data_IF_308095318435
#
_entry.id   IF_308095318435
#
_cell.length_a   1.000
_cell.length_b   1.000
_cell.length_c   1.000
_cell.angle_alpha   90.00
_cell.angle_beta   90.00
_cell.angle_gamma   90.00
#
_symmetry.space_group_name_H-M   'P 1'
#
loop_
_entity.id
_entity.type
_entity.pdbx_description
1 polymer ?
#
# COMPACT_ATOMS: atom_id res chain seq x y z
N UNK A 1 -0.32 18.84 -13.85
CA UNK A 1 -1.32 18.84 -13.86
C UNK A 1 -2.79 19.12 -13.29
N UNK A 2 -2.78 18.71 -12.16
CA UNK A 2 -3.89 19.01 -11.59
C UNK A 2 -3.92 20.14 -11.21
N UNK A 3 -3.13 21.11 -11.50
CA UNK A 3 -3.76 22.85 -11.46
C UNK A 3 -4.33 23.07 -12.39
N UNK A 4 -4.55 22.72 -13.55
CA UNK A 4 -5.14 22.82 -14.78
C UNK A 4 -6.86 21.54 -14.81
N UNK A 5 -7.07 20.95 -13.70
CA UNK A 5 -8.44 20.11 -13.61
C UNK A 5 -9.62 21.01 -13.54
N UNK A 6 -10.70 20.60 -14.29
CA UNK A 6 -12.16 21.01 -13.60
C UNK A 6 -12.32 20.50 -12.61
N UNK A 7 -13.17 21.13 -11.57
CA UNK A 7 -13.10 20.55 -10.11
C UNK A 7 -14.70 19.76 -10.36
N UNK A 8 -15.82 20.38 -11.16
CA UNK A 8 -16.87 19.59 -11.68
C UNK A 8 -16.57 18.35 -12.44
N UNK A 9 -15.86 18.00 -13.24
CA UNK A 9 -15.26 16.91 -13.94
C UNK A 9 -14.62 16.26 -12.92
N UNK A 10 -13.99 16.59 -12.14
CA UNK A 10 -13.23 16.33 -11.20
C UNK A 10 -13.77 15.12 -9.84
N UNK A 11 -15.00 15.47 -9.52
CA UNK A 11 -16.19 15.26 -8.47
C UNK A 11 -16.71 14.05 -9.54
N UNK A 12 -17.15 13.94 -10.79
CA UNK A 12 -17.52 13.16 -11.49
C UNK A 12 -16.54 11.83 -11.82
N UNK A 13 -15.57 12.03 -11.77
CA UNK A 13 -14.53 10.98 -12.23
C UNK A 13 -14.22 10.59 -10.40
N UNK A 14 -14.36 11.10 -9.58
CA UNK A 14 -14.00 10.52 -8.62
C UNK A 14 -15.16 9.53 -7.91
N UNK A 15 -16.76 10.27 -8.43
CA UNK A 15 -17.96 9.04 -8.24
C UNK A 15 -17.65 7.84 -9.08
N UNK A 16 -16.96 8.09 -10.32
CA UNK A 16 -17.17 6.87 -11.10
C UNK A 16 -16.31 6.08 -10.80
N UNK A 17 -14.69 6.17 -9.99
CA UNK A 17 -13.66 5.50 -10.11
C UNK A 17 -14.26 4.39 -8.06
N UNK A 18 -15.26 5.21 -7.62
CA UNK A 18 -15.50 5.21 -6.30
C UNK A 18 -16.34 4.12 -6.66
N UNK A 19 -17.30 4.21 -7.43
CA UNK A 19 -18.49 3.02 -7.78
C UNK A 19 -18.14 1.75 -8.75
N UNK A 20 -16.71 1.51 -9.37
CA UNK A 20 -16.14 0.54 -9.80
C UNK A 20 -15.35 0.22 -8.70
N UNK A 21 -15.06 0.48 -7.84
CA UNK A 21 -14.93 -0.11 -6.51
C UNK A 21 -15.96 -0.58 -5.30
N UNK A 22 -16.99 -0.22 -5.87
CA UNK A 22 -18.27 -0.81 -5.14
C UNK A 22 -18.66 0.00 -3.84
N UNK A 23 -18.11 1.19 -4.45
CA UNK A 23 -18.81 2.20 -2.60
C UNK A 23 -19.06 3.72 -3.02
N UNK A 24 -18.75 4.42 -2.25
CA UNK A 24 -18.97 6.06 -2.57
C UNK A 24 -18.01 6.99 -2.65
N UNK A 25 -17.73 8.16 -3.28
CA UNK A 25 -16.34 8.85 -2.62
C UNK A 25 -16.39 9.28 -1.52
N UNK A 26 -14.85 9.41 -0.92
CA UNK A 26 -14.44 9.48 -0.04
C UNK A 26 -14.80 11.37 -0.25
N UNK A 27 -14.12 12.31 -1.42
CA UNK A 27 -14.45 13.21 -1.18
C UNK A 27 -15.83 13.57 -2.74
N UNK A 28 -16.97 14.20 -2.46
CA UNK A 28 -17.79 14.17 -3.44
C UNK A 28 -18.30 15.20 -4.09
N UNK A 29 -17.84 16.71 -3.34
CA UNK A 29 -18.22 17.82 -3.92
C UNK A 29 -17.05 18.62 -4.42
N UNK A 30 -17.66 19.17 -5.68
CA UNK A 30 -16.76 20.10 -6.48
C UNK A 30 -16.05 20.84 -5.95
N UNK A 31 -16.93 21.50 -4.86
CA UNK A 31 -16.23 22.81 -4.14
C UNK A 31 -15.31 22.42 -3.13
N UNK A 32 -14.45 20.53 -2.71
CA UNK A 32 -13.65 20.61 -2.19
C UNK A 32 -12.54 20.38 -2.81
N UNK A 33 -12.41 19.97 -4.23
CA UNK A 33 -11.88 20.16 -5.09
C UNK A 33 -11.55 21.19 -5.41
N UNK A 34 -12.32 22.08 -5.80
CA UNK A 34 -11.70 23.52 -6.15
C UNK A 34 -11.39 24.12 -5.03
N UNK A 35 -11.50 23.79 -3.79
CA UNK A 35 -10.92 24.45 -2.59
C UNK A 35 -9.27 24.17 -2.61
N UNK A 36 -9.16 22.41 -3.24
CA UNK A 36 -7.57 22.31 -2.92
C UNK A 36 -6.91 22.51 -3.96
N UNK A 37 -7.16 22.27 -5.29
CA UNK A 37 -6.67 22.88 -6.37
C UNK A 37 -6.54 24.19 -6.28
N UNK A 38 -7.38 25.61 -5.51
CA UNK A 38 -6.63 26.71 -5.45
C UNK A 38 -5.69 26.54 -4.40
N UNK A 39 -5.59 25.77 -2.95
CA UNK A 39 -4.13 25.26 -2.33
C UNK A 39 -2.99 25.14 -2.99
N UNK A 40 -2.93 24.30 -4.11
CA UNK A 40 -1.70 23.91 -4.43
C UNK A 40 -1.34 24.75 -5.57
N UNK A 41 -2.44 25.52 -6.43
CA UNK A 41 -2.12 26.91 -7.07
C UNK A 41 -1.43 27.71 -6.66
N UNK A 42 -1.77 28.72 -5.40
CA UNK A 42 -1.36 29.22 -4.28
C UNK A 42 -0.03 28.71 -4.11
N UNK A 43 0.03 27.33 -3.58
CA UNK A 43 1.73 26.94 -3.57
C UNK A 43 2.85 26.99 -4.33
N UNK A 44 1.83 27.11 -5.21
CA UNK A 44 2.97 26.83 -6.79
C UNK A 44 3.66 28.12 -7.14
N UNK A 45 2.37 29.36 -7.22
CA UNK A 45 2.67 30.43 -7.55
C UNK A 45 3.70 31.01 -6.52
N UNK A 46 3.97 30.83 -5.21
CA UNK A 46 4.96 30.66 -4.27
C UNK A 46 6.42 30.84 -4.92
N UNK A 47 6.55 29.86 -5.38
CA UNK A 47 8.23 29.15 -6.02
C UNK A 47 8.75 28.74 -5.59
N UNK A 48 8.52 28.27 -3.97
CA UNK A 48 9.13 27.61 -3.24
C UNK A 48 8.55 26.14 -3.16
N UNK A 49 8.46 25.45 -3.91
CA UNK A 49 8.00 24.28 -4.25
C UNK A 49 8.17 22.71 -3.73
N UNK A 50 8.95 22.74 -2.47
CA UNK A 50 9.43 21.87 -1.56
C UNK A 50 9.49 20.65 -2.25
N UNK A 51 8.80 19.58 -1.47
CA UNK A 51 9.14 18.44 -2.02
C UNK A 51 8.58 18.42 -3.54
N UNK A 52 7.96 19.09 -4.40
CA UNK A 52 7.40 19.43 -5.64
C UNK A 52 8.55 19.67 -6.44
N UNK A 53 9.60 20.68 -5.55
CA UNK A 53 10.68 20.94 -6.91
C UNK A 53 11.21 20.18 -7.69
N UNK A 54 11.94 20.65 -8.47
CA UNK A 54 12.61 19.33 -9.81
C UNK A 54 12.41 18.21 -9.98
N UNK A 55 10.54 17.70 -9.50
CA UNK A 55 9.76 16.72 -9.77
C UNK A 55 10.08 16.11 -11.59
N UNK A 56 9.56 15.20 -11.63
CA UNK A 56 9.14 14.40 -13.15
C UNK A 56 8.47 15.07 -14.22
N UNK A 57 7.32 15.73 -13.42
CA UNK A 57 6.32 16.83 -14.52
C UNK A 57 6.50 16.64 -15.49
N UNK A 58 5.61 16.23 -15.98
CA UNK A 58 5.43 16.39 -17.72
C UNK A 58 6.18 15.19 -18.59
N UNK A 59 6.79 14.35 -18.07
CA UNK A 59 7.31 12.88 -17.95
C UNK A 59 5.96 12.33 -18.98
N UNK A 60 6.00 11.83 -20.19
CA UNK A 60 5.65 10.92 -21.06
C UNK A 60 4.63 9.92 -20.57
N UNK A 61 5.73 9.19 -19.47
CA UNK A 61 4.81 8.27 -18.34
C UNK A 61 3.87 8.46 -17.78
N UNK A 62 3.14 9.39 -17.01
CA UNK A 62 2.57 10.46 -16.82
C UNK A 62 0.98 10.09 -17.60
N UNK A 63 0.53 9.41 -17.27
CA UNK A 63 -0.82 8.86 -17.99
C UNK A 63 -2.28 9.41 -17.36
N UNK A 64 -2.10 9.67 -16.09
CA UNK A 64 -3.58 10.23 -15.37
C UNK A 64 -4.07 11.74 -16.08
N UNK A 65 -5.19 11.42 -15.90
CA UNK A 65 -5.89 13.13 -16.61
C UNK A 65 -5.55 13.97 -15.77
N UNK A 66 -5.72 15.13 -15.76
CA UNK A 66 -5.99 16.88 -15.09
C UNK A 66 -6.51 16.22 -13.57
N UNK A 67 -7.85 15.93 -14.07
CA UNK A 67 -9.26 15.23 -12.72
C UNK A 67 -8.36 14.05 -11.94
N UNK A 68 -8.21 13.09 -12.77
CA UNK A 68 -7.66 12.26 -11.89
C UNK A 68 -6.45 12.58 -11.06
N UNK A 69 -5.67 13.39 -11.48
CA UNK A 69 -4.40 13.50 -10.95
C UNK A 69 -5.05 14.89 -9.19
N UNK A 70 -5.98 15.22 -9.79
CA UNK A 70 -6.40 16.34 -8.57
C UNK A 70 -7.09 15.55 -7.61
N UNK A 71 -7.89 14.13 -7.79
CA UNK A 71 -8.69 13.41 -6.96
C UNK A 71 -7.03 13.24 -6.51
N UNK A 72 -5.86 12.36 -7.07
CA UNK A 72 -4.49 12.10 -6.07
C UNK A 72 -4.14 12.89 -5.40
N UNK A 73 -3.72 14.02 -5.52
CA UNK A 73 -3.90 14.79 -5.11
C UNK A 73 -4.72 15.31 -3.93
N UNK A 74 -6.13 15.59 -4.14
CA UNK A 74 -6.40 15.57 -2.90
C UNK A 74 -6.93 14.59 -1.70
N UNK A 75 -6.76 13.60 -2.42
CA UNK A 75 -6.21 12.25 -1.19
C UNK A 75 -5.25 12.17 -1.14
N UNK A 76 -3.90 12.11 -1.24
CA UNK A 76 -2.62 12.26 -0.81
C UNK A 76 -2.93 12.97 0.59
N UNK A 77 -3.30 14.91 0.05
CA UNK A 77 -3.63 15.61 1.23
C UNK A 77 -4.04 14.71 2.63
N UNK A 78 -5.21 14.31 2.11
CA UNK A 78 -6.14 13.62 3.42
C UNK A 78 -5.43 12.40 3.80
N UNK A 79 -4.74 11.56 3.16
CA UNK A 79 -4.18 10.39 3.83
C UNK A 79 -2.84 11.08 4.79
N UNK A 80 -2.13 12.18 4.94
CA UNK A 80 -1.50 12.97 5.95
C UNK A 80 -2.12 12.92 7.05
N UNK A 81 -3.28 13.27 7.16
CA UNK A 81 -3.80 13.25 8.12
C UNK A 81 -4.77 11.76 8.66
N UNK A 82 -5.36 11.23 7.64
CA UNK A 82 -5.35 10.08 8.32
C UNK A 82 -4.57 8.81 8.86
N UNK A 83 -3.32 9.07 8.61
CA UNK A 83 -2.08 8.30 9.22
C UNK A 83 -1.79 8.45 10.34
N UNK A 84 -2.21 10.09 10.73
CA UNK A 84 -1.78 9.83 12.12
C UNK A 84 -3.11 9.61 12.86
N UNK A 85 -4.32 9.19 12.65
CA UNK A 85 -5.33 8.61 13.18
C UNK A 85 -4.94 7.40 13.36
N UNK A 86 -4.33 6.67 12.61
CA UNK A 86 -4.02 4.94 12.25
C UNK A 86 -2.89 5.26 13.53
N UNK A 87 -1.70 6.10 13.66
CA UNK A 87 -1.21 5.96 15.13
C UNK A 87 -1.55 6.35 15.92
N UNK A 88 -2.59 6.79 16.36
CA UNK A 88 -3.65 6.99 17.75
C UNK A 88 -4.11 5.66 17.91
N UNK A 89 -4.18 4.85 17.08
CA UNK A 89 -4.92 3.26 17.21
C UNK A 89 -3.63 2.45 17.93
N UNK A 90 -2.67 2.71 17.49
CA UNK A 90 -1.00 2.58 18.04
C UNK A 90 -1.13 2.99 19.60
N UNK A 91 -0.93 3.80 19.77
CA UNK A 91 -0.59 5.05 21.03
C UNK A 91 -1.73 4.43 21.87
N UNK A 92 -3.17 4.35 21.81
CA UNK A 92 -4.07 3.85 22.81
C UNK A 92 -3.59 2.26 23.31
N UNK A 93 -3.03 1.24 22.96
CA UNK A 93 -2.05 0.06 23.35
C UNK A 93 -1.00 0.05 23.48
N UNK A 94 -0.05 0.89 22.67
CA UNK A 94 0.85 0.74 22.76
C UNK A 94 1.74 2.09 23.52
N UNK A 95 1.23 3.15 24.44
CA UNK A 95 1.94 4.13 24.74
C UNK A 95 1.97 5.23 24.15
N UNK A 96 3.18 4.70 22.54
CA UNK A 96 3.28 5.70 21.83
C UNK A 96 3.05 5.29 20.26
N UNK A 97 3.85 6.06 19.04
CA UNK A 97 3.83 5.51 17.96
C UNK A 97 4.65 6.32 16.97
N UNK A 98 5.81 6.52 16.32
CA UNK A 98 6.20 4.88 16.07
C UNK A 98 6.77 4.00 17.72
N UNK A 99 7.60 2.87 17.50
CA UNK A 99 7.77 1.78 18.50
C UNK A 99 7.07 2.07 20.08
N UNK A 100 6.05 1.14 19.90
CA UNK A 100 5.35 0.89 20.96
C UNK A 100 5.75 0.01 21.71
N UNK A 101 5.69 0.61 23.19
CA UNK A 101 6.45 -0.19 24.32
C UNK A 101 5.45 -1.24 25.33
N UNK A 102 4.43 -1.59 24.70
CA UNK A 102 3.64 -2.59 24.90
C UNK A 102 4.13 -4.04 25.22
N UNK A 103 4.48 -3.91 24.36
CA UNK A 103 4.68 -5.57 23.62
C UNK A 103 6.00 -6.37 24.91
N UNK A 104 5.55 -7.32 25.72
CA UNK A 104 6.56 -7.94 26.77
C UNK A 104 6.72 -9.26 26.03
N UNK A 105 7.78 -10.12 26.41
CA UNK A 105 7.62 -11.79 26.51
C UNK A 105 6.66 -12.06 27.22
N UNK A 106 5.50 -13.00 26.54
CA UNK A 106 4.53 -13.40 27.79
C UNK A 106 3.30 -12.35 27.20
N UNK A 107 3.35 -11.65 26.60
CA UNK A 107 2.15 -11.12 26.35
C UNK A 107 2.19 -9.17 25.85
N UNK A 108 1.24 -8.45 26.98
CA UNK A 108 1.10 -6.87 26.49
C UNK A 108 1.04 -6.56 27.88
N UNK A 109 1.73 -4.85 27.70
CA UNK A 109 1.55 -4.21 29.73
C UNK A 109 0.04 -3.33 29.45
N UNK A 110 -0.30 -3.49 28.70
CA UNK A 110 -1.56 -2.21 28.37
C UNK A 110 -2.71 -3.07 28.91
N UNK A 111 -2.64 -4.10 29.62
CA UNK A 111 -4.02 -4.21 30.32
C UNK A 111 -5.11 -3.20 30.94
N UNK A 112 -4.89 -2.57 31.58
CA UNK A 112 -5.66 -1.65 32.05
C UNK A 112 -6.50 -0.72 30.86
N UNK A 113 -5.82 -0.35 29.85
CA UNK A 113 -6.35 0.01 28.64
C UNK A 113 -7.18 -0.81 27.56
N UNK A 114 -7.16 -1.70 27.36
CA UNK A 114 -7.60 -3.02 27.03
C UNK A 114 -9.45 -3.47 27.92
N UNK A 115 -9.17 -3.44 29.25
CA UNK A 115 -10.20 -3.55 30.06
C UNK A 115 -11.08 -2.12 30.11
N UNK A 116 -10.74 -0.88 29.52
CA UNK A 116 -11.61 0.27 29.59
C UNK A 116 -12.08 0.60 28.33
N UNK A 117 -13.53 0.85 28.58
CA UNK A 117 -14.73 0.58 27.53
C UNK A 117 -14.44 1.71 26.41
N UNK A 118 -13.83 2.90 27.00
CA UNK A 118 -13.72 4.53 26.50
C UNK A 118 -12.58 3.94 25.68
N UNK A 119 -11.53 3.66 26.22
CA UNK A 119 -10.67 3.27 25.16
C UNK A 119 -10.64 2.58 24.39
N UNK A 120 -11.73 1.41 23.98
CA UNK A 120 -12.17 0.42 23.09
C UNK A 120 -12.79 1.33 22.14
N UNK A 121 -13.41 1.73 22.29
CA UNK A 121 -14.61 2.83 21.90
C UNK A 121 -13.69 3.89 20.88
N UNK A 122 -12.90 4.23 21.42
CA UNK A 122 -12.26 5.19 20.85
C UNK A 122 -11.12 4.51 19.54
N UNK A 123 -10.79 3.48 19.87
CA UNK A 123 -10.03 2.29 18.88
C UNK A 123 -11.24 2.17 18.00
N UNK A 124 -12.45 1.83 18.18
CA UNK A 124 -13.15 1.54 16.76
C UNK A 124 -13.93 2.40 16.94
N UNK A 125 -13.82 4.20 16.51
CA UNK A 125 -13.97 4.97 15.85
C UNK A 125 -13.05 5.08 15.10
N UNK A 126 -12.02 5.42 15.81
CA UNK A 126 -10.90 5.83 14.61
C UNK A 126 -10.55 4.65 13.93
N UNK A 127 -11.05 3.45 13.76
CA UNK A 127 -10.81 2.34 12.99
C UNK A 127 -11.94 2.27 11.95
N UNK A 128 -12.90 2.76 12.24
CA UNK A 128 -14.12 3.07 11.66
C UNK A 128 -13.93 4.14 10.41
N UNK A 129 -13.19 5.52 11.18
CA UNK A 129 -12.79 6.48 10.18
C UNK A 129 -11.62 6.12 9.09
N UNK A 130 -10.68 5.23 9.50
CA UNK A 130 -9.45 4.89 9.17
C UNK A 130 -10.35 3.99 7.82
N UNK A 131 -10.63 2.85 7.89
CA UNK A 131 -11.49 2.25 7.25
C UNK A 131 -12.42 2.49 6.12
N UNK A 132 -13.04 3.69 6.21
CA UNK A 132 -13.73 4.33 5.70
C UNK A 132 -13.18 5.14 4.62
N UNK A 133 -11.45 5.56 4.75
CA UNK A 133 -10.84 6.56 4.13
C UNK A 133 -10.31 4.85 2.87
N UNK A 134 -9.72 4.19 3.54
CA UNK A 134 -9.29 3.32 2.59
C UNK A 134 -10.15 2.42 1.85
N UNK A 135 -11.59 2.24 1.99
CA UNK A 135 -12.45 1.91 1.68
C UNK A 135 -12.88 3.22 0.08
N UNK A 136 -13.07 4.36 0.61
CA UNK A 136 -13.70 5.55 -0.25
C UNK A 136 -12.86 6.09 -1.30
N UNK A 137 -11.25 6.31 -0.46
CA UNK A 137 -10.26 7.21 -1.06
C UNK A 137 -9.53 5.92 -1.94
N UNK A 138 -8.78 5.13 -1.30
CA UNK A 138 -7.48 4.40 -1.60
C UNK A 138 -8.12 3.69 -2.40
N UNK A 139 -9.05 2.46 -1.94
CA UNK A 139 -9.08 1.48 -3.04
C UNK A 139 -9.75 2.13 -4.38
N UNK A 140 -10.73 2.87 -4.54
CA UNK A 140 -10.81 3.51 -5.36
C UNK A 140 -9.78 4.08 -6.78
N UNK A 141 -8.75 5.02 -6.09
CA UNK A 141 -7.37 5.24 -6.09
C UNK A 141 -6.81 3.75 -6.66
N UNK A 142 -6.39 3.03 -6.81
CA UNK A 142 -5.99 2.09 -6.93
C UNK A 142 -6.52 1.05 -8.29
N UNK A 143 -8.15 1.38 -8.01
CA UNK A 143 -8.57 0.94 -9.71
C UNK A 143 -8.22 1.90 -10.85
N UNK A 144 -7.99 3.60 -10.44
CA UNK A 144 -7.89 4.17 -11.27
C UNK A 144 -6.72 4.60 -11.68
N UNK A 145 -5.37 4.25 -10.99
CA UNK A 145 -4.00 3.90 -11.50
C UNK A 145 -4.11 2.31 -12.07
N UNK A 146 -4.85 1.03 -11.70
CA UNK A 146 -4.36 0.62 -12.51
C UNK A 146 -5.12 -0.09 -13.58
N UNK A 147 -6.16 0.83 -13.72
CA UNK A 147 -6.71 1.09 -15.18
C UNK A 147 -5.48 2.09 -15.95
N UNK A 148 -5.10 3.38 -15.62
CA UNK A 148 -4.33 3.98 -16.45
C UNK A 148 -2.94 3.27 -16.60
N UNK A 149 -2.56 2.32 -15.41
CA UNK A 149 -1.28 2.26 -15.84
C UNK A 149 -1.11 0.18 -16.45
N UNK A 150 -2.50 -0.05 -16.81
CA UNK A 150 -2.61 -1.49 -17.12
C UNK A 150 -1.54 -2.06 -18.63
N UNK A 151 -2.03 -1.62 -19.32
CA UNK A 151 -0.60 -1.29 -20.51
C UNK A 151 0.90 -1.63 -20.37
N UNK A 152 1.37 -1.01 -19.20
CA UNK A 152 2.35 -1.71 -18.88
C UNK A 152 2.70 -2.24 -17.51
N UNK A 153 1.99 -2.30 -16.83
CA UNK A 153 1.87 -3.64 -15.66
C UNK A 153 1.35 -4.98 -16.00
N UNK A 154 1.19 -4.76 -17.51
CA UNK A 154 0.59 -6.60 -18.07
C UNK A 154 1.86 -7.03 -19.39
N UNK A 155 2.47 -6.00 -19.74
CA UNK A 155 3.69 -5.96 -20.87
C UNK A 155 4.14 -6.67 -20.97
N UNK A 156 3.97 -8.40 -21.10
CA UNK A 156 4.68 -9.29 -21.29
C UNK A 156 6.37 -9.17 -21.37
N UNK A 157 6.90 -8.57 -22.48
CA UNK A 157 8.00 -7.96 -22.80
C UNK A 157 8.83 -7.19 -21.67
N UNK A 158 7.99 -6.75 -20.75
CA UNK A 158 8.96 -6.45 -19.56
C UNK A 158 8.66 -7.07 -18.67
N UNK A 159 8.43 -8.19 -18.29
CA UNK A 159 8.40 -9.14 -17.25
C UNK A 159 10.08 -9.68 -17.12
N UNK A 160 10.65 -9.38 -15.90
CA UNK A 160 12.36 -9.74 -15.17
C UNK A 160 12.65 -10.65 -16.16
N UNK A 161 13.25 -11.04 -17.11
CA UNK A 161 13.54 -11.79 -17.75
C UNK A 161 15.37 -11.93 -17.18
N UNK A 162 15.34 -13.16 -15.89
CA UNK A 162 16.91 -13.57 -15.84
C UNK A 162 17.37 -13.63 -17.07
N UNK A 163 18.74 -12.64 -16.21
CA UNK A 163 19.74 -12.31 -17.27
C UNK A 163 19.97 -13.92 -18.05
N UNK A 164 20.44 -13.50 -19.33
CA UNK A 164 20.83 -14.74 -20.35
C UNK A 164 20.39 -16.34 -20.14
N UNK A 165 19.35 -16.45 -19.60
CA UNK A 165 18.37 -17.43 -19.37
C UNK A 165 17.54 -17.01 -20.16
N UNK A 166 16.99 -17.07 -21.88
CA UNK A 166 16.25 -17.28 -22.36
C UNK A 166 15.30 -18.92 -22.67
N UNK A 167 15.28 -18.56 -21.44
CA UNK A 167 14.56 -20.39 -21.16
C UNK A 167 14.49 -20.51 -20.06
N UNK A 168 13.87 -20.63 -18.86
CA UNK A 168 12.11 -21.21 -18.77
C UNK A 168 11.37 -20.22 -17.86
N UNK A 169 10.39 -18.78 -18.67
CA UNK A 169 9.87 -18.38 -18.15
C UNK A 169 8.88 -19.32 -17.02
N UNK A 170 8.50 -18.98 -15.95
CA UNK A 170 7.38 -19.45 -15.56
C UNK A 170 5.98 -18.96 -16.15
N UNK A 171 4.91 -19.57 -15.69
CA UNK A 171 3.83 -19.33 -16.79
C UNK A 171 2.98 -17.83 -16.10
N UNK A 172 4.09 -17.06 -15.66
CA UNK A 172 2.92 -15.69 -15.13
C UNK A 172 3.14 -14.80 -16.06
N UNK A 173 2.37 -13.75 -15.83
CA UNK A 173 2.91 -11.95 -16.75
C UNK A 173 2.66 -11.04 -15.86
N UNK A 174 4.09 -10.69 -15.37
CA UNK A 174 4.24 -9.41 -14.52
C UNK A 174 4.24 -7.94 -14.60
N UNK A 175 4.40 -7.69 -16.48
CA UNK A 175 4.55 -6.72 -16.84
C UNK A 175 5.99 -5.67 -16.13
N UNK A 176 5.82 -4.52 -16.26
CA UNK A 176 6.82 -3.53 -15.53
C UNK A 176 6.59 -3.41 -14.07
N UNK A 177 7.59 -3.91 -13.43
CA UNK A 177 7.12 -3.91 -11.84
C UNK A 177 7.01 -5.67 -11.15
N UNK A 178 6.32 -6.13 -12.20
CA UNK A 178 6.59 -7.42 -12.20
C UNK A 178 7.12 -8.80 -10.91
N UNK A 179 8.41 -7.98 -10.93
CA UNK A 179 9.36 -8.84 -10.08
C UNK A 179 9.94 -10.35 -10.63
N UNK A 180 10.28 -11.23 -9.95
CA UNK A 180 10.47 -12.69 -10.56
C UNK A 180 9.89 -13.69 -10.29
N UNK A 181 8.49 -12.87 -10.49
CA UNK A 181 7.60 -14.06 -10.45
C UNK A 181 7.27 -14.87 -9.46
N UNK A 182 8.36 -15.17 -8.76
CA UNK A 182 8.13 -15.96 -7.52
C UNK A 182 7.87 -15.02 -5.78
N UNK A 183 7.12 -15.97 -5.34
CA UNK A 183 6.39 -14.75 -4.06
C UNK A 183 6.21 -15.57 -2.88
N UNK A 184 6.73 -15.35 -1.73
CA UNK A 184 6.67 -16.34 -0.38
C UNK A 184 6.13 -15.32 0.62
N UNK A 185 5.15 -16.01 1.32
CA UNK A 185 4.76 -16.19 2.51
C UNK A 185 4.58 -16.08 3.60
N UNK A 186 4.98 -15.54 5.03
CA UNK A 186 5.05 -17.11 5.89
C UNK A 186 3.78 -16.72 6.81
N UNK A 187 3.05 -16.55 6.30
CA UNK A 187 1.03 -16.35 6.58
C UNK A 187 1.27 -15.46 8.04
N UNK A 188 0.44 -14.80 8.33
CA UNK A 188 0.45 -14.17 9.76
C UNK A 188 -1.05 -14.22 10.51
N UNK A 189 -1.28 -13.25 11.38
CA UNK A 189 -2.82 -13.09 11.81
C UNK A 189 -3.39 -14.51 12.58
N UNK A 190 -2.57 -14.94 13.79
CA UNK A 190 -3.63 -16.02 14.30
C UNK A 190 -4.65 -16.08 14.54
N UNK A 191 -5.49 -16.82 14.50
CA UNK A 191 -7.19 -17.03 14.37
C UNK A 191 -6.78 -17.61 16.44
N UNK A 192 -6.22 -17.75 16.78
CA UNK A 192 -6.10 -18.74 18.20
C UNK A 192 -4.90 -18.73 19.03
N UNK A 193 -5.07 -18.81 20.35
CA UNK A 193 -4.02 -18.92 21.09
C UNK A 193 -3.26 -20.70 21.37
N UNK A 194 -3.85 -21.40 19.97
CA UNK A 194 -3.37 -22.91 20.46
C UNK A 194 -1.21 -23.10 20.53
N UNK A 195 -0.95 -21.76 20.12
CA UNK A 195 0.68 -21.82 20.01
C UNK A 195 0.85 -21.41 18.74
N UNK A 196 2.31 -20.37 18.67
CA UNK A 196 2.81 -19.86 17.80
C UNK A 196 2.89 -20.51 16.40
N UNK A 197 3.26 -21.78 16.62
CA UNK A 197 3.15 -23.04 15.26
C UNK A 197 1.84 -23.56 14.97
N UNK A 198 1.08 -23.84 16.12
CA UNK A 198 0.10 -24.77 15.63
C UNK A 198 -0.92 -23.81 15.33
N UNK A 199 -1.44 -22.87 15.60
CA UNK A 199 -2.46 -21.27 15.00
C UNK A 199 -2.91 -21.54 14.07
N UNK A 200 -3.77 -22.00 13.43
CA UNK A 200 -4.64 -21.45 12.11
C UNK A 200 -4.38 -20.28 12.06
N UNK A 201 -3.66 -19.70 10.70
CA UNK A 201 -3.33 -18.06 10.18
C UNK A 201 -4.22 -17.42 9.61
N UNK A 202 -4.99 -16.34 9.68
CA UNK A 202 -6.14 -15.91 9.04
C UNK A 202 -5.41 -15.41 7.46
N UNK A 203 -3.87 -14.70 7.44
CA UNK A 203 -3.63 -14.54 5.91
C UNK A 203 -2.30 -15.80 6.01
N UNK A 204 -2.50 -16.64 4.94
CA UNK A 204 -2.02 -17.97 4.32
C UNK A 204 -0.36 -17.95 4.37
N UNK A 205 0.48 -19.40 4.49
CA UNK A 205 1.71 -19.34 4.40
C UNK A 205 1.86 -19.71 3.19
N UNK A 206 2.75 -20.06 2.21
CA UNK A 206 3.27 -20.35 0.89
C UNK A 206 4.22 -19.92 0.43
N UNK A 207 4.31 -20.49 -0.84
CA UNK A 207 5.37 -20.16 -1.94
C UNK A 207 4.58 -20.29 -3.40
N UNK A 208 4.94 -19.09 -4.29
CA UNK A 208 4.80 -19.29 -5.44
C UNK A 208 5.79 -19.51 -6.24
N UNK A 209 6.44 -20.05 -7.15
CA UNK A 209 7.23 -20.35 -8.19
C UNK A 209 6.66 -20.03 -9.02
N UNK A 210 7.68 -19.63 -10.41
CA UNK A 210 7.87 -19.05 -11.61
C UNK A 210 6.36 -18.69 -12.22
N UNK A 211 5.72 -17.88 -11.82
CA UNK A 211 4.33 -17.41 -11.78
C UNK A 211 3.41 -18.55 -11.77
N UNK A 212 3.75 -19.29 -11.14
CA UNK A 212 2.42 -20.45 -11.32
C UNK A 212 1.47 -20.24 -10.55
N UNK A 213 0.98 -19.71 -10.18
CA UNK A 213 -0.59 -19.19 -9.21
C UNK A 213 -1.30 -20.23 -9.12
N UNK A 214 -1.37 -21.28 -10.03
CA UNK A 214 -1.89 -22.62 -9.46
C UNK A 214 -1.57 -23.85 -9.09
N UNK A 215 -0.53 -23.19 -8.19
CA UNK A 215 0.39 -24.00 -7.13
C UNK A 215 1.11 -23.55 -6.40
N UNK A 216 0.66 -23.45 -5.41
CA UNK A 216 1.27 -23.14 -3.61
C UNK A 216 1.74 -24.51 -3.15
N UNK A 217 3.15 -23.81 -3.47
CA UNK A 217 3.77 -24.88 -2.59
C UNK A 217 4.00 -24.67 -0.93
N UNK A 218 3.71 -25.53 -0.44
CA UNK A 218 4.07 -25.05 0.85
C UNK A 218 5.79 -24.50 1.92
N UNK A 219 5.62 -23.65 2.71
CA UNK A 219 6.81 -22.96 3.31
C UNK A 219 7.78 -23.78 3.93
N UNK A 220 8.99 -23.84 3.16
CA UNK A 220 10.15 -25.37 4.35
C UNK A 220 11.11 -24.04 4.95
N UNK A 221 11.15 -23.72 6.04
CA UNK A 221 11.89 -22.18 6.59
C UNK A 221 13.58 -23.21 6.59
N UNK A 222 13.60 -24.31 6.54
CA UNK A 222 15.02 -25.07 6.67
C UNK A 222 15.61 -24.53 5.38
N UNK A 223 14.99 -24.20 3.94
CA UNK A 223 15.42 -23.62 2.94
C UNK A 223 15.59 -22.53 2.31
N UNK A 224 15.72 -21.51 3.47
CA UNK A 224 15.67 -20.25 3.43
C UNK A 224 16.89 -19.83 3.85
N UNK A 225 18.18 -19.23 2.94
CA UNK A 225 19.27 -18.76 2.92
C UNK A 225 19.53 -17.53 2.39
N UNK A 226 20.82 -16.76 3.08
CA UNK A 226 20.85 -15.26 2.39
C UNK A 226 22.80 -15.27 1.94
N UNK A 227 22.61 -14.67 0.53
CA UNK A 227 24.06 -14.75 0.09
C UNK A 227 24.12 -13.38 -0.57
N UNK A 228 25.80 -13.27 0.56
CA UNK A 228 25.80 -11.84 0.57
C UNK A 228 27.39 -11.55 -0.79
N UNK A 229 27.25 -12.67 -1.65
CA UNK A 229 28.31 -12.54 -2.75
C UNK A 229 28.16 -10.87 -3.60
N UNK A 230 27.08 -10.11 -3.46
CA UNK A 230 27.19 -8.50 -3.90
C UNK A 230 26.17 -7.67 -2.72
N UNK A 231 26.88 -7.89 -1.24
CA UNK A 231 26.36 -7.33 -0.40
C UNK A 231 27.76 -6.31 -0.01
N UNK A 232 27.55 -5.80 1.13
CA UNK A 232 28.91 -5.17 2.01
C UNK A 232 28.92 -6.15 3.10
N UNK A 233 29.14 -7.46 3.05
CA UNK A 233 29.56 -8.13 4.13
C UNK A 233 30.47 -9.42 4.02
N UNK A 234 31.22 -9.47 4.91
CA UNK A 234 32.03 -11.02 4.77
C UNK A 234 31.03 -12.28 4.88
N UNK A 235 31.51 -13.06 3.95
CA UNK A 235 30.83 -14.58 3.93
C UNK A 235 31.54 -15.80 2.91
N UNK A 236 31.08 -16.73 3.48
CA UNK A 236 32.59 -18.36 2.72
C UNK A 236 31.84 -18.36 1.10
N UNK A 237 31.38 -17.59 1.00
CA UNK A 237 31.41 -18.09 -0.59
C UNK A 237 30.01 -18.65 -1.62
N UNK A 238 29.11 -19.02 -0.53
CA UNK A 238 27.74 -19.83 -0.41
C UNK A 238 27.05 -19.09 0.02
N UNK A 239 25.42 -19.07 -0.12
CA UNK A 239 24.33 -18.78 0.21
C UNK A 239 24.54 -19.76 2.08
N UNK A 240 24.20 -18.45 2.93
CA UNK A 240 24.42 -19.13 4.53
C UNK A 240 22.79 -19.30 5.24
N UNK A 241 22.77 -19.69 6.19
CA UNK A 241 21.43 -19.78 7.11
C UNK A 241 21.82 -18.63 8.37
#
# INVERSE_FOLDING_TARGET
>A
SATKADPEATAKEAAKWAAAAGTTPYIAAASDFKAIQDRIVKFAKEGRLGIFGNGYWGNDGYKLTPEQNLIGVAHYLKGLDVQRRMSKMHALFGGKSPHPQSIVVGGVTCVQDIQNPARISLFQELLRETTEFVKQAYLPDIYMAGTAYAKEATDATQSFHGTKHKGTLGKGVGGSGGGLLSYMSYGDFRLDDTGFYNSALFLPSGVVLDGDITKVHELDEDKISEDVTHSWFEGTGAPEH
#
